data_IF_446001876914
#
_entry.id   IF_446001876914
#
_cell.length_a   1.000
_cell.length_b   1.000
_cell.length_c   1.000
_cell.angle_alpha   90.00
_cell.angle_beta   90.00
_cell.angle_gamma   90.00
#
_symmetry.space_group_name_H-M   'P 1'
#
loop_
_entity.id
_entity.type
_entity.pdbx_description
1 polymer ?
#
# COMPACT_ATOMS: atom_id res chain seq x y z
N UNK A 1 -2.76 -5.69 -9.77
CA UNK A 1 -3.02 -7.06 -9.01
C UNK A 1 -4.32 -8.07 -9.91
N UNK A 2 -5.33 -7.16 -10.03
CA UNK A 2 -6.18 -8.14 -10.81
C UNK A 2 -5.86 -7.99 -12.03
N UNK A 3 -5.77 -7.48 -13.09
CA UNK A 3 -5.17 -7.73 -14.40
C UNK A 3 -4.02 -8.34 -14.70
N UNK A 4 -3.34 -8.22 -13.82
CA UNK A 4 -2.09 -9.01 -13.35
C UNK A 4 -1.95 -10.37 -13.52
N UNK A 5 -3.39 -10.83 -12.69
CA UNK A 5 -3.60 -12.21 -12.85
C UNK A 5 -4.00 -13.01 -13.62
N UNK A 6 -4.67 -12.04 -14.24
CA UNK A 6 -5.81 -12.80 -15.48
C UNK A 6 -4.73 -12.94 -17.18
N UNK A 7 -3.51 -11.82 -16.98
CA UNK A 7 -2.62 -11.79 -17.75
C UNK A 7 -1.60 -13.12 -17.44
N UNK A 8 -1.52 -13.25 -16.36
CA UNK A 8 -0.57 -13.95 -15.93
C UNK A 8 -1.01 -15.69 -16.06
N UNK A 9 -2.31 -16.05 -16.39
CA UNK A 9 -2.81 -17.42 -16.60
C UNK A 9 -2.67 -18.22 -18.34
N UNK A 10 -2.75 -16.95 -18.86
CA UNK A 10 -2.24 -17.13 -20.49
C UNK A 10 -0.65 -17.66 -21.02
N UNK A 11 -0.17 -16.57 -20.13
CA UNK A 11 1.54 -16.58 -19.84
C UNK A 11 2.28 -18.06 -19.39
N UNK A 12 1.21 -18.70 -18.50
CA UNK A 12 1.77 -20.25 -18.06
C UNK A 12 1.24 -21.29 -18.62
N UNK A 13 0.11 -20.98 -19.60
CA UNK A 13 -0.36 -22.01 -20.15
C UNK A 13 -0.11 -21.90 -21.44
N UNK A 14 0.26 -20.96 -22.45
CA UNK A 14 0.73 -20.99 -23.78
C UNK A 14 2.34 -21.11 -24.06
N UNK A 15 3.21 -22.02 -23.74
CA UNK A 15 4.45 -21.68 -23.49
C UNK A 15 5.23 -21.18 -24.89
N UNK A 16 4.42 -21.38 -26.34
CA UNK A 16 5.09 -20.68 -27.51
C UNK A 16 5.48 -18.76 -27.58
N UNK A 17 4.64 -18.31 -27.04
CA UNK A 17 4.56 -16.87 -27.45
C UNK A 17 5.40 -16.20 -25.87
N UNK A 18 6.87 -15.34 -26.80
CA UNK A 18 7.56 -15.43 -25.74
C UNK A 18 7.21 -13.86 -25.36
N UNK A 19 6.70 -13.22 -25.95
CA UNK A 19 5.82 -12.00 -25.98
C UNK A 19 4.69 -11.39 -24.53
N UNK A 20 4.55 -12.80 -24.04
CA UNK A 20 3.81 -12.30 -23.04
C UNK A 20 4.55 -12.77 -22.01
N UNK A 21 5.24 -12.93 -21.68
CA UNK A 21 6.02 -13.80 -20.45
C UNK A 21 7.06 -12.28 -20.71
N UNK A 22 7.82 -11.72 -21.56
CA UNK A 22 7.93 -10.06 -21.42
C UNK A 22 7.04 -8.99 -20.94
N UNK A 23 5.75 -9.59 -21.23
CA UNK A 23 4.79 -8.27 -20.93
C UNK A 23 4.21 -8.46 -19.17
N UNK A 24 4.10 -9.92 -19.20
CA UNK A 24 4.01 -9.52 -17.99
C UNK A 24 4.69 -9.36 -16.95
N UNK A 25 6.30 -9.77 -17.00
CA UNK A 25 7.35 -9.26 -16.29
C UNK A 25 7.77 -7.28 -15.96
N UNK A 26 6.96 -6.94 -17.27
CA UNK A 26 6.86 -5.74 -17.60
C UNK A 26 5.55 -4.85 -16.43
N UNK A 27 4.59 -5.60 -16.46
CA UNK A 27 3.69 -5.14 -15.59
C UNK A 27 3.88 -5.86 -14.30
N UNK A 28 4.76 -6.82 -14.16
CA UNK A 28 5.11 -6.80 -12.46
C UNK A 28 5.91 -5.47 -12.10
N UNK A 29 6.51 -4.88 -12.90
CA UNK A 29 7.38 -4.26 -12.25
C UNK A 29 6.69 -2.73 -12.22
N UNK A 30 6.07 -2.38 -13.27
CA UNK A 30 5.09 -1.25 -13.28
C UNK A 30 4.26 -1.68 -11.92
N UNK A 31 3.95 -2.41 -11.67
CA UNK A 31 2.78 -2.83 -10.33
C UNK A 31 3.48 -2.13 -9.22
N UNK A 32 4.94 -3.05 -9.20
CA UNK A 32 5.57 -3.27 -7.57
C UNK A 32 6.13 -1.66 -7.35
N UNK A 33 6.62 -0.89 -8.88
CA UNK A 33 6.89 0.49 -8.58
C UNK A 33 5.29 1.31 -7.79
N UNK A 34 4.71 1.46 -8.54
CA UNK A 34 3.61 2.31 -7.82
C UNK A 34 3.07 1.81 -7.42
N UNK A 35 3.01 0.68 -6.24
CA UNK A 35 2.64 0.26 -4.88
C UNK A 35 3.87 0.42 -4.30
N UNK A 36 4.86 0.51 -4.61
CA UNK A 36 6.23 0.90 -3.40
C UNK A 36 6.16 2.17 -3.44
N UNK A 37 5.86 3.34 -4.64
CA UNK A 37 5.87 4.72 -4.45
C UNK A 37 4.22 5.24 -3.64
N UNK A 38 3.17 4.37 -3.51
CA UNK A 38 2.22 4.63 -2.65
C UNK A 38 2.31 3.90 -1.65
N UNK A 39 3.48 3.34 -1.00
CA UNK A 39 3.82 3.00 0.05
C UNK A 39 4.60 4.16 1.00
N UNK A 40 5.47 4.26 0.17
CA UNK A 40 6.62 5.34 0.19
C UNK A 40 5.59 6.49 0.99
N UNK A 41 4.64 7.07 0.01
CA UNK A 41 4.06 8.48 0.41
C UNK A 41 3.34 8.02 1.19
N UNK A 42 2.41 7.16 1.79
CA UNK A 42 1.89 7.20 2.95
C UNK A 42 2.47 6.84 4.10
N UNK A 43 4.22 6.32 3.95
CA UNK A 43 4.79 6.55 5.43
C UNK A 43 5.29 7.61 5.64
N UNK A 44 6.13 8.21 4.21
CA UNK A 44 6.13 9.77 4.96
C UNK A 44 5.07 10.70 5.55
N UNK A 45 3.86 9.92 4.87
CA UNK A 45 2.77 10.53 6.14
C UNK A 45 2.45 10.28 7.67
N UNK A 46 2.90 9.37 7.77
CA UNK A 46 2.86 8.58 9.29
C UNK A 46 3.63 9.42 9.93
N UNK A 47 5.34 9.88 9.44
CA UNK A 47 6.33 10.71 9.92
C UNK A 47 5.87 12.10 10.75
N UNK A 48 4.77 12.78 9.61
CA UNK A 48 4.16 14.08 9.45
C UNK A 48 2.85 13.59 10.29
N UNK A 49 2.17 12.99 10.65
CA UNK A 49 1.06 12.99 11.25
C UNK A 49 0.48 14.43 11.90
N UNK A 50 1.49 14.48 13.20
CA UNK A 50 1.27 15.98 13.87
C UNK A 50 0.80 17.15 13.01
N UNK A 51 1.56 17.44 11.53
CA UNK A 51 1.54 18.18 10.90
C UNK A 51 0.45 18.15 9.89
N UNK A 52 0.36 17.22 9.08
CA UNK A 52 -1.28 16.76 8.47
C UNK A 52 -2.27 16.46 8.95
N UNK A 53 -2.40 16.35 10.05
CA UNK A 53 -3.86 16.50 11.10
C UNK A 53 -4.40 17.65 10.98
N UNK A 54 -3.76 18.17 11.68
CA UNK A 54 -4.42 20.11 12.22
C UNK A 54 -4.56 20.98 10.93
N UNK A 55 -4.46 20.65 9.48
CA UNK A 55 -5.15 21.61 8.39
C UNK A 55 -7.11 20.11 8.55
N UNK A 56 -6.44 18.87 8.51
CA UNK A 56 -7.82 18.02 8.15
C UNK A 56 -8.36 18.18 9.63
N UNK A 57 -8.58 18.33 10.34
CA UNK A 57 -9.39 19.13 11.50
C UNK A 57 -9.69 20.13 11.50
N UNK A 58 -9.42 20.96 11.33
CA UNK A 58 -10.14 22.54 10.45
C UNK A 58 -10.58 22.72 9.32
N UNK A 59 -11.05 22.12 8.51
CA UNK A 59 -11.60 21.53 7.39
C UNK A 59 -12.88 21.08 7.67
N UNK A 60 -12.76 19.93 8.91
CA UNK A 60 -13.33 19.43 8.98
C UNK A 60 -14.67 19.98 9.72
N UNK A 61 -16.17 20.01 9.25
CA UNK A 61 -17.36 20.42 9.81
C UNK A 61 -17.55 20.08 11.74
N UNK A 62 -18.34 21.03 12.34
CA UNK A 62 -18.29 21.11 13.66
C UNK A 62 -19.05 19.88 13.98
N UNK A 63 -19.91 19.34 12.99
CA UNK A 63 -20.85 17.68 13.88
C UNK A 63 -19.42 16.98 13.27
N UNK A 64 -18.84 16.43 12.82
CA UNK A 64 -17.88 15.48 12.55
C UNK A 64 -16.57 15.92 13.75
N UNK A 65 -16.05 16.99 14.29
CA UNK A 65 -15.33 17.56 15.18
C UNK A 65 -16.10 17.11 16.67
N UNK A 66 -17.17 17.18 17.00
CA UNK A 66 -18.56 17.01 17.54
C UNK A 66 -18.08 15.12 18.09
N UNK A 67 -18.62 15.04 16.68
CA UNK A 67 -18.64 13.32 16.76
C UNK A 67 -16.71 12.51 17.47
N UNK A 68 -16.04 12.94 17.27
CA UNK A 68 -14.65 12.70 17.03
C UNK A 68 -14.00 13.09 19.10
N UNK A 69 -14.75 14.20 18.94
CA UNK A 69 -14.91 14.52 20.74
C UNK A 69 -15.22 13.52 21.84
N UNK A 70 -16.46 13.42 20.81
CA UNK A 70 -17.47 12.24 22.12
C UNK A 70 -16.73 11.01 21.41
N UNK A 71 -15.97 10.26 20.62
CA UNK A 71 -15.56 9.17 20.00
C UNK A 71 -14.06 8.93 21.71
N UNK A 72 -13.18 9.93 21.24
CA UNK A 72 -11.69 10.20 21.67
C UNK A 72 -11.84 10.62 23.25
N UNK A 73 -12.85 11.18 23.58
CA UNK A 73 -13.04 11.54 24.95
C UNK A 73 -11.87 12.77 24.92
N UNK A 74 -11.87 13.55 24.34
CA UNK A 74 -11.12 14.72 24.46
C UNK A 74 -11.72 16.09 24.06
N UNK A 75 -10.99 17.30 24.23
CA UNK A 75 -11.96 18.63 23.68
C UNK A 75 -10.84 19.31 23.01
N UNK A 76 -11.31 20.38 21.87
CA UNK A 76 -10.72 20.92 20.69
C UNK A 76 -9.19 20.14 20.63
N UNK A 77 -8.53 20.94 19.56
CA UNK A 77 -7.62 20.28 18.96
C UNK A 77 -5.66 20.49 19.16
N UNK A 78 -5.67 21.47 19.19
CA UNK A 78 -4.22 22.14 20.08
C UNK A 78 -4.41 22.35 21.28
N UNK A 79 -5.47 23.12 21.49
CA UNK A 79 -6.16 24.33 22.78
C UNK A 79 -7.37 23.27 23.04
N UNK A 80 -7.40 22.71 24.31
CA UNK A 80 -8.59 22.68 24.73
C UNK A 80 -9.58 23.60 25.31
N UNK A 81 -9.04 25.11 24.85
CA UNK A 81 -10.51 25.79 24.74
C UNK A 81 -11.21 26.24 23.75
N UNK A 82 -10.25 25.96 22.99
CA UNK A 82 -11.07 25.58 20.97
C UNK A 82 -11.80 24.93 21.05
N UNK A 83 -12.66 24.47 21.35
CA UNK A 83 -13.78 22.90 21.52
C UNK A 83 -15.63 24.11 20.94
N UNK A 84 -16.20 22.65 20.38
CA UNK A 84 -17.10 23.12 20.35
C UNK A 84 -18.42 22.51 21.78
N UNK A 85 -19.36 22.95 21.68
CA UNK A 85 -19.64 22.70 22.77
C UNK A 85 -20.95 21.70 22.63
N UNK A 86 -20.57 20.45 23.36
CA UNK A 86 -20.89 19.31 23.30
C UNK A 86 -21.37 18.65 24.52
N UNK A 87 -21.98 17.52 24.42
CA UNK A 87 -22.37 16.99 25.76
C UNK A 87 -21.09 16.53 26.63
N UNK A 88 -19.86 16.06 25.61
CA UNK A 88 -18.35 15.35 26.17
C UNK A 88 -17.58 17.09 26.82
N UNK A 89 -18.04 18.09 26.33
CA UNK A 89 -17.27 19.28 26.89
C UNK A 89 -17.59 20.18 26.70
N UNK A 90 -18.80 20.42 28.01
CA UNK A 90 -19.61 20.97 28.64
C UNK A 90 -18.95 22.34 28.70
N UNK A 91 -18.13 22.76 29.71
CA UNK A 91 -17.15 23.65 30.29
C UNK A 91 -15.84 23.78 29.62
N UNK A 92 -15.23 24.92 29.51
CA UNK A 92 -13.82 25.22 29.46
C UNK A 92 -13.27 24.44 30.81
N UNK A 93 -13.67 24.18 31.79
CA UNK A 93 -13.04 23.20 33.06
C UNK A 93 -13.07 21.73 32.70
N UNK A 94 -13.97 21.60 32.23
CA UNK A 94 -14.03 19.53 31.81
C UNK A 94 -13.05 19.58 30.54
N UNK A 95 -13.39 20.50 29.73
CA UNK A 95 -12.21 20.51 28.28
C UNK A 95 -10.80 20.24 29.24
N UNK A 96 -10.17 21.09 30.15
CA UNK A 96 -9.20 21.28 30.13
C UNK A 96 -8.98 20.02 31.34
N UNK A 97 -9.53 19.07 31.86
CA UNK A 97 -9.00 18.24 32.40
C UNK A 97 -9.45 16.70 31.29
N UNK A 98 -10.25 17.06 30.48
CA UNK A 98 -10.38 15.45 29.38
C UNK A 98 -8.83 15.92 28.60
N UNK A 99 -8.14 16.96 28.37
CA UNK A 99 -6.94 17.64 27.35
C UNK A 99 -7.47 17.71 26.16
N UNK A 100 -6.56 17.96 25.64
CA UNK A 100 -6.37 18.42 23.43
C UNK A 100 -6.79 16.33 22.68
N UNK A 101 -7.01 16.99 21.53
CA UNK A 101 -7.64 15.99 21.07
C UNK A 101 -6.53 15.18 19.90
N UNK A 102 -5.55 16.42 19.64
CA UNK A 102 -3.76 15.62 19.06
C UNK A 102 -3.51 14.81 19.16
N UNK A 103 -3.34 14.58 20.36
CA UNK A 103 -2.80 13.05 21.33
C UNK A 103 -3.56 11.42 20.76
N UNK A 104 -4.86 11.24 20.87
CA UNK A 104 -5.68 10.31 21.06
C UNK A 104 -5.92 10.20 19.38
N UNK A 105 -6.20 11.10 18.96
CA UNK A 105 -6.13 11.08 17.64
C UNK A 105 -4.96 10.67 16.83
N UNK A 106 -3.77 11.74 16.97
CA UNK A 106 -2.51 10.90 16.24
C UNK A 106 -2.09 10.18 16.50
N UNK A 107 -2.83 8.95 17.19
CA UNK A 107 -2.59 8.03 18.01
C UNK A 107 -3.38 6.49 17.30
N UNK A 108 -4.44 7.12 17.20
CA UNK A 108 -5.35 6.10 16.00
C UNK A 108 -4.80 6.14 14.76
N UNK A 109 -4.45 8.07 14.01
CA UNK A 109 -4.30 7.90 12.62
C UNK A 109 -2.79 7.36 12.54
N UNK A 110 -2.14 7.04 13.50
CA UNK A 110 -0.56 6.43 12.78
C UNK A 110 -0.98 5.19 13.32
N UNK A 111 -1.75 4.17 13.93
CA UNK A 111 -1.85 3.05 14.39
C UNK A 111 -2.40 2.83 12.37
N UNK A 112 -3.64 3.39 12.17
CA UNK A 112 -4.26 3.17 10.72
C UNK A 112 -2.88 2.82 9.80
N UNK A 113 -2.58 3.94 9.64
CA UNK A 113 -1.47 4.38 8.88
C UNK A 113 -0.44 2.90 8.38
N UNK A 114 -0.36 2.60 9.68
CA UNK A 114 0.72 1.94 9.92
C UNK A 114 0.47 0.70 9.31
N UNK A 115 -0.33 0.04 9.82
CA UNK A 115 -1.39 -1.46 9.06
C UNK A 115 -1.38 -0.72 7.31
N UNK A 116 -1.75 0.09 6.84
CA UNK A 116 -1.80 0.11 5.41
C UNK A 116 -0.43 0.21 4.93
N UNK A 117 0.63 1.27 5.22
CA UNK A 117 1.84 0.89 4.07
C UNK A 117 2.62 -0.31 4.63
N UNK A 118 2.12 -1.07 5.95
CA UNK A 118 3.01 -2.61 6.18
C UNK A 118 2.36 -3.37 5.18
N UNK A 119 1.18 -3.08 5.11
CA UNK A 119 0.66 -4.34 3.58
C UNK A 119 0.70 -4.01 1.91
N UNK A 120 1.39 -2.31 1.90
CA UNK A 120 1.49 -2.01 1.08
C UNK A 120 3.19 -2.64 0.64
N UNK A 121 3.91 -2.59 1.47
CA UNK A 121 5.56 -2.94 1.46
C UNK A 121 5.09 -4.88 1.59
N UNK A 122 4.42 -5.68 2.27
CA UNK A 122 4.22 -6.54 1.98
C UNK A 122 3.54 -7.22 0.40
N UNK A 123 2.57 -6.55 -0.04
CA UNK A 123 2.53 -6.62 -1.58
C UNK A 123 3.19 -6.77 -2.17
N UNK A 124 4.34 -5.72 -2.11
CA UNK A 124 5.62 -5.36 -2.73
C UNK A 124 6.82 -6.35 -2.87
N UNK A 125 6.57 -7.07 -1.79
CA UNK A 125 7.77 -8.07 -1.55
C UNK A 125 6.94 -9.57 -2.00
N UNK A 126 5.81 -9.92 -2.16
CA UNK A 126 5.12 -10.61 -2.93
C UNK A 126 5.60 -10.76 -4.82
N UNK A 127 5.56 -9.57 -4.88
CA UNK A 127 5.25 -9.00 -6.43
C UNK A 127 6.94 -9.39 -6.84
N UNK A 128 8.29 -9.12 -6.04
CA UNK A 128 8.89 -9.04 -5.95
C UNK A 128 9.85 -10.47 -6.34
N UNK A 129 8.98 -11.39 -5.27
CA UNK A 129 9.13 -13.33 -5.83
C UNK A 129 8.38 -13.22 -7.13
N UNK A 130 7.55 -12.96 -7.37
CA UNK A 130 6.84 -13.03 -8.76
C UNK A 130 7.13 -12.88 -9.90
N UNK A 131 8.20 -11.85 -9.66
CA UNK A 131 8.92 -10.97 -10.87
C UNK A 131 10.27 -12.48 -11.20
N UNK A 132 11.09 -12.75 -9.47
CA UNK A 132 12.21 -13.43 -9.77
C UNK A 132 11.65 -15.35 -10.17
N UNK A 133 10.57 -15.51 -9.73
CA UNK A 133 9.84 -16.92 -10.74
C UNK A 133 10.14 -16.97 -12.36
N UNK A 134 9.65 -15.52 -12.50
CA UNK A 134 9.24 -15.38 -13.67
C UNK A 134 10.42 -15.23 -14.71
N UNK A 135 11.35 -14.29 -14.23
CA UNK A 135 12.38 -14.50 -15.21
C UNK A 135 13.16 -15.97 -14.53
N UNK A 136 13.50 -17.05 -13.70
CA UNK A 136 13.73 -17.86 -13.53
C UNK A 136 13.03 -18.88 -14.65
N UNK A 137 11.80 -18.87 -15.12
CA UNK A 137 10.97 -19.26 -16.13
C UNK A 137 11.40 -18.88 -17.36
N UNK A 138 11.87 -17.53 -17.99
CA UNK A 138 12.03 -17.21 -19.03
C UNK A 138 13.55 -17.54 -19.08
N UNK A 139 14.64 -17.79 -18.02
CA UNK A 139 15.73 -18.33 -17.91
C UNK A 139 16.13 -20.20 -18.89
N UNK A 140 14.93 -20.68 -18.25
CA UNK A 140 14.83 -22.12 -18.34
C UNK A 140 14.22 -22.01 -19.29
N UNK A 141 13.30 -21.38 -20.08
CA UNK A 141 12.76 -21.73 -21.47
C UNK A 141 13.81 -21.36 -22.30
N UNK A 142 14.72 -20.22 -22.32
CA UNK A 142 15.51 -20.00 -23.47
C UNK A 142 16.57 -21.20 -23.61
N UNK A 143 16.89 -21.37 -22.33
CA UNK A 143 18.05 -22.51 -22.18
C UNK A 143 17.47 -24.02 -22.85
N UNK A 144 16.03 -24.43 -23.00
CA UNK A 144 15.76 -25.54 -23.58
C UNK A 144 15.40 -25.20 -25.03
N UNK A 145 15.30 -23.96 -25.29
CA UNK A 145 15.07 -23.61 -26.94
C UNK A 145 16.68 -23.98 -27.40
N UNK A 146 17.62 -23.45 -26.71
CA UNK A 146 19.44 -23.50 -26.88
C UNK A 146 19.59 -24.97 -27.45
N UNK A 147 19.20 -25.85 -26.22
CA UNK A 147 19.56 -27.32 -26.07
C UNK A 147 18.99 -27.76 -27.59
N UNK A 148 17.49 -27.51 -27.66
CA UNK A 148 17.06 -28.17 -28.97
C UNK A 148 17.56 -28.04 -30.49
N UNK A 149 18.00 -26.58 -30.30
CA UNK A 149 19.09 -26.49 -31.53
C UNK A 149 19.91 -26.64 -31.43
N UNK A 150 21.03 -27.39 -30.40
CA UNK A 150 21.79 -27.86 -30.93
C UNK A 150 21.54 -29.68 -31.08
N UNK A 151 20.49 -30.00 -30.52
CA UNK A 151 20.29 -31.53 -30.81
C UNK A 151 19.60 -31.63 -32.17
N UNK A 152 19.36 -30.95 -32.91
CA UNK A 152 18.89 -30.25 -34.40
C UNK A 152 20.13 -30.30 -34.98
N UNK A 153 21.34 -29.46 -34.81
CA UNK A 153 22.19 -29.37 -35.33
C UNK A 153 23.35 -30.74 -35.32
N UNK A 154 23.25 -31.59 -34.35
CA UNK A 154 23.81 -32.94 -33.81
C UNK A 154 23.22 -34.11 -35.19
N UNK A 155 22.36 -33.95 -35.87
CA UNK A 155 21.49 -35.13 -36.58
C UNK A 155 20.82 -35.84 -35.34
N UNK A 156 20.91 -35.87 -34.09
CA UNK A 156 20.46 -36.89 -33.69
C UNK A 156 18.53 -36.50 -33.05
N UNK A 157 18.06 -36.61 -34.68
CA UNK A 157 16.32 -36.86 -34.23
C UNK A 157 15.76 -36.54 -33.37
N UNK A 158 15.09 -35.71 -33.31
CA UNK A 158 13.65 -35.70 -32.23
C UNK A 158 13.86 -36.96 -31.03
N UNK A 159 13.88 -36.66 -29.83
CA UNK A 159 13.32 -37.72 -28.99
C UNK A 159 12.27 -36.76 -27.96
#
# INVERSE_FOLDING_TARGET
MMLCFLISLPAAFLPRNRFFLHLVTFLIIVTATITLAIGLNIWFSTLETHKNLTPIWNASSPVTQSMLQFKFKCCGYSNPALFIKDQTCPSAKVAADLGPCFTPFGAFANQFLDIVFTTFFGFVAIDFIFLLATLCLIKDRKEKERYKLIDEKRGVGSI
#
